data_IF_284666508688
#
_entry.id   IF_284666508688
#
_cell.length_a   1.000
_cell.length_b   1.000
_cell.length_c   1.000
_cell.angle_alpha   90.00
_cell.angle_beta   90.00
_cell.angle_gamma   90.00
#
_symmetry.space_group_name_H-M   'P 1'
#
loop_
_entity.id
_entity.type
_entity.pdbx_description
1 polymer ?
#
# COMPACT_ATOMS: atom_id res chain seq x y z
N UNK A 1 25.13 22.72 -3.39
CA UNK A 1 23.99 22.56 -2.78
C UNK A 1 23.33 21.78 -3.31
N UNK A 2 22.63 20.27 -2.82
CA UNK A 2 22.17 19.37 -3.91
C UNK A 2 20.62 20.05 -3.23
N UNK A 3 19.84 20.52 -4.46
CA UNK A 3 18.70 21.28 -4.07
C UNK A 3 17.81 19.94 -4.14
N UNK A 4 17.26 19.83 -3.34
CA UNK A 4 16.26 18.42 -3.00
C UNK A 4 15.29 18.79 -4.16
N UNK A 5 15.09 16.98 -4.70
CA UNK A 5 14.06 16.87 -6.19
C UNK A 5 12.35 17.54 -5.52
N UNK A 6 11.72 18.16 -6.60
CA UNK A 6 10.63 18.87 -6.27
C UNK A 6 9.73 17.67 -5.33
N UNK A 7 9.72 16.45 -6.02
CA UNK A 7 8.78 14.95 -6.01
C UNK A 7 9.08 14.28 -4.34
N UNK A 8 10.52 14.41 -3.69
CA UNK A 8 10.66 14.22 -2.36
C UNK A 8 9.81 14.80 -1.37
N UNK A 9 9.66 16.22 -1.88
CA UNK A 9 8.77 16.96 -0.72
C UNK A 9 6.87 16.31 -1.34
N UNK A 10 6.55 15.81 -2.18
CA UNK A 10 5.43 15.43 -2.52
C UNK A 10 5.13 14.04 -1.90
N UNK A 11 6.24 13.33 -2.07
CA UNK A 11 5.91 11.73 -1.46
C UNK A 11 6.32 11.95 0.15
N UNK A 12 6.76 12.98 0.88
CA UNK A 12 6.91 13.09 2.00
C UNK A 12 5.34 13.56 2.63
N UNK A 13 4.79 14.60 1.92
CA UNK A 13 3.39 14.46 2.07
C UNK A 13 2.48 13.76 2.26
N UNK A 14 2.64 13.13 1.01
CA UNK A 14 1.68 12.30 0.67
C UNK A 14 2.12 10.48 1.76
N UNK A 15 3.03 10.15 2.45
CA UNK A 15 3.29 9.80 3.85
C UNK A 15 2.74 9.75 4.28
N UNK A 16 2.15 11.51 4.98
CA UNK A 16 1.94 11.96 6.23
C UNK A 16 0.56 11.92 5.51
N UNK A 17 0.13 11.98 5.08
CA UNK A 17 -1.94 11.95 4.32
C UNK A 17 -1.87 10.29 5.00
N UNK A 18 -1.01 9.57 4.69
CA UNK A 18 -1.35 8.38 4.79
C UNK A 18 -1.58 7.79 6.13
N UNK A 19 -0.32 8.19 6.90
CA UNK A 19 -0.23 8.15 8.23
C UNK A 19 -1.31 9.12 8.82
N UNK A 20 -1.93 10.54 8.33
CA UNK A 20 -3.08 10.90 8.93
C UNK A 20 -4.30 10.13 8.81
N UNK A 21 -4.45 9.39 8.22
CA UNK A 21 -5.88 8.95 7.53
C UNK A 21 -6.18 9.52 6.64
N UNK A 22 -6.17 10.42 6.38
CA UNK A 22 -7.04 11.70 5.52
C UNK A 22 -6.99 11.19 3.89
N UNK A 23 -8.23 10.92 3.54
CA UNK A 23 -8.70 9.89 2.33
C UNK A 23 -8.70 11.24 1.12
N UNK A 24 -8.77 12.19 1.79
CA UNK A 24 -9.11 13.63 0.68
C UNK A 24 -7.78 14.63 0.42
N UNK A 25 -6.68 14.54 0.85
CA UNK A 25 -5.50 14.94 1.07
C UNK A 25 -4.63 13.80 0.10
N UNK A 26 -4.86 12.28 0.54
CA UNK A 26 -4.24 11.33 -0.74
C UNK A 26 -4.37 11.92 -1.77
N UNK A 27 -6.08 11.75 -1.68
CA UNK A 27 -6.45 12.16 -3.22
C UNK A 27 -6.48 13.09 -4.31
N UNK A 28 -6.04 14.41 -3.24
CA UNK A 28 -5.92 15.55 -3.90
C UNK A 28 -4.62 15.57 -4.56
N UNK A 29 -3.43 14.77 -4.12
CA UNK A 29 -1.92 13.87 -5.19
C UNK A 29 -2.21 13.20 -6.14
N UNK A 30 -3.57 13.10 -6.34
CA UNK A 30 -3.50 12.11 -7.12
C UNK A 30 -3.88 12.82 -8.75
N UNK A 31 -4.18 12.33 -10.42
CA UNK A 31 -4.29 12.42 -11.30
C UNK A 31 -5.80 12.22 -11.24
N UNK A 32 -7.13 12.68 -12.01
CA UNK A 32 -8.52 12.46 -12.03
C UNK A 32 -8.19 10.93 -12.27
N UNK A 33 -7.59 10.47 -13.55
CA UNK A 33 -8.17 9.00 -13.93
C UNK A 33 -6.29 8.26 -13.73
N UNK A 34 -6.44 8.40 -12.19
CA UNK A 34 -5.07 7.47 -11.24
C UNK A 34 -5.51 6.22 -11.45
N UNK A 35 -4.48 5.31 -11.78
CA UNK A 35 -4.36 3.87 -11.02
C UNK A 35 -3.87 3.63 -9.48
N UNK A 36 -4.46 3.04 -8.98
CA UNK A 36 -4.33 2.24 -7.95
C UNK A 36 -4.12 1.34 -8.02
N UNK A 37 -3.13 0.15 -8.21
CA UNK A 37 -3.01 -1.70 -8.16
C UNK A 37 -2.25 -1.99 -6.97
N UNK A 38 -3.13 -3.38 -6.62
CA UNK A 38 -2.05 -3.52 -5.09
C UNK A 38 -1.73 -5.06 -5.82
N UNK A 39 -0.98 -4.95 -6.34
CA UNK A 39 -0.36 -6.29 -7.18
C UNK A 39 -0.25 -7.54 -6.02
N UNK A 40 -0.31 -7.49 -4.87
CA UNK A 40 -0.52 -8.58 -3.90
C UNK A 40 -1.60 -9.22 -3.68
N UNK A 41 -2.57 -8.55 -3.70
CA UNK A 41 -4.17 -8.67 -3.83
C UNK A 41 -4.98 -8.80 -4.98
N UNK A 42 -4.13 -8.77 -6.36
CA UNK A 42 -4.95 -8.36 -7.51
C UNK A 42 -5.89 -7.45 -7.61
N UNK A 43 -6.06 -6.39 -6.94
CA UNK A 43 -7.09 -5.42 -7.25
C UNK A 43 -6.46 -4.23 -7.77
N UNK A 44 -7.10 -3.48 -8.50
CA UNK A 44 -6.72 -2.34 -9.45
C UNK A 44 -8.37 -1.75 -9.29
N UNK A 45 -8.02 -0.13 -8.91
CA UNK A 45 -8.80 0.83 -9.06
C UNK A 45 -8.41 1.72 -9.86
N UNK A 46 -9.73 2.60 -10.68
CA UNK A 46 -9.13 3.67 -11.80
C UNK A 46 -9.90 4.66 -11.01
N UNK A 47 -8.93 6.12 -11.12
CA UNK A 47 -9.82 7.33 -10.96
C UNK A 47 -9.94 7.03 -9.65
N UNK A 48 -9.94 8.47 -9.20
CA UNK A 48 -10.29 8.99 -7.35
C UNK A 48 -11.33 8.39 -6.90
N UNK A 49 -12.67 8.27 -7.41
CA UNK A 49 -13.67 7.45 -6.73
C UNK A 49 -13.62 6.12 -6.48
N UNK A 50 -12.96 5.10 -7.55
CA UNK A 50 -12.50 3.96 -6.59
C UNK A 50 -11.45 3.92 -6.23
N UNK A 51 -10.56 5.04 -6.05
CA UNK A 51 -9.29 4.57 -4.98
C UNK A 51 -10.14 4.70 -4.15
N UNK A 52 -10.55 6.24 -3.55
CA UNK A 52 -11.86 6.06 -2.35
C UNK A 52 -11.91 4.95 -1.99
N UNK A 53 -12.71 3.90 -2.34
CA UNK A 53 -13.55 2.79 -1.78
C UNK A 53 -12.37 2.17 -1.36
N UNK A 54 -11.13 1.69 -1.99
CA UNK A 54 -10.00 0.84 -1.87
C UNK A 54 -9.34 1.74 -0.41
N UNK A 55 -9.02 2.99 -0.27
CA UNK A 55 -8.32 3.81 0.94
C UNK A 55 -10.04 3.67 2.17
N UNK A 56 -10.99 3.45 1.94
CA UNK A 56 -12.04 3.24 3.23
C UNK A 56 -11.58 1.62 3.75
N UNK A 57 -11.46 0.95 2.67
CA UNK A 57 -11.17 -0.64 3.05
C UNK A 57 -9.91 -0.81 3.50
N UNK A 58 -9.07 -0.46 3.40
CA UNK A 58 -7.61 -0.34 4.42
C UNK A 58 -7.85 0.19 5.60
N UNK A 59 -8.13 1.66 5.77
CA UNK A 59 -8.65 1.97 6.83
C UNK A 59 -9.64 1.17 7.46
N UNK A 60 -10.52 0.75 7.55
CA UNK A 60 -11.68 -0.19 7.95
C UNK A 60 -10.47 -1.29 8.84
N UNK A 61 -10.02 -2.03 7.53
CA UNK A 61 -9.53 -3.51 8.37
C UNK A 61 -8.13 -3.12 9.30
N UNK A 62 -7.65 -1.84 8.82
CA UNK A 62 -6.46 -1.72 9.62
C UNK A 62 -6.38 0.05 10.44
N UNK A 63 -7.21 0.04 11.34
CA UNK A 63 -7.30 1.83 11.54
C UNK A 63 -6.30 2.56 12.23
N UNK A 64 -5.91 1.27 13.10
CA UNK A 64 -3.92 2.21 13.45
C UNK A 64 -2.92 2.25 12.53
N UNK A 65 -3.41 1.86 11.19
CA UNK A 65 -2.17 1.76 10.10
C UNK A 65 -1.13 2.96 10.36
N UNK A 66 0.33 2.60 10.45
CA UNK A 66 1.29 3.26 10.36
C UNK A 66 2.48 2.76 9.30
N UNK A 67 3.17 3.31 8.27
CA UNK A 67 4.09 3.80 7.49
C UNK A 67 5.29 4.42 7.55
N UNK A 68 6.57 3.53 7.75
CA UNK A 68 7.48 4.12 8.10
C UNK A 68 8.18 4.03 6.33
N UNK A 69 8.73 5.14 5.79
CA UNK A 69 9.37 4.77 4.92
C UNK A 69 10.89 4.16 5.20
N UNK A 70 11.43 3.51 4.69
CA UNK A 70 12.36 2.98 4.77
C UNK A 70 13.78 3.80 3.68
N UNK A 71 13.52 3.46 2.49
CA UNK A 71 14.50 4.18 1.36
C UNK A 71 13.31 4.41 0.25
N UNK A 72 13.74 5.80 -0.26
CA UNK A 72 12.91 6.48 -0.92
C UNK A 72 13.99 6.72 -2.33
N UNK A 73 13.78 6.50 -3.53
CA UNK A 73 14.31 7.01 -4.64
C UNK A 73 13.53 7.38 -5.66
N UNK A 74 13.86 8.59 -5.81
CA UNK A 74 13.44 10.12 -6.79
C UNK A 74 14.49 10.15 -8.31
N UNK A 75 13.37 9.86 -9.45
CA UNK A 75 13.50 10.25 -10.31
C UNK A 75 12.65 11.10 -11.21
N UNK A 76 12.94 12.02 -12.04
CA UNK A 76 12.11 12.98 -13.22
C UNK A 76 10.84 12.14 -13.22
N UNK A 77 9.51 12.10 -12.47
CA UNK A 77 7.91 11.50 -13.20
C UNK A 77 8.47 10.29 -12.25
N UNK A 78 8.86 9.87 -11.21
CA UNK A 78 9.16 8.27 -11.20
C UNK A 78 9.42 8.80 -9.76
N UNK A 79 9.10 8.03 -8.61
CA UNK A 79 9.13 7.25 -7.25
C UNK A 79 9.16 5.95 -7.15
N UNK A 80 9.90 5.20 -6.05
CA UNK A 80 10.23 4.23 -5.90
C UNK A 80 10.44 3.81 -4.01
N UNK A 81 9.32 3.99 -3.40
CA UNK A 81 9.87 4.02 -1.88
C UNK A 81 9.88 2.40 -1.35
N UNK A 82 10.13 1.83 -0.52
CA UNK A 82 10.55 1.04 0.34
C UNK A 82 9.77 1.26 1.47
N UNK A 83 8.56 0.29 2.07
CA UNK A 83 8.12 1.07 3.54
C UNK A 83 8.10 -0.44 4.31
N UNK A 84 7.81 0.00 5.35
CA UNK A 84 7.24 -0.56 6.91
C UNK A 84 6.08 -0.72 7.30
N UNK A 85 4.83 -1.52 6.85
CA UNK A 85 3.43 -1.08 7.56
C UNK A 85 3.45 -1.77 9.26
N UNK A 86 2.95 -0.99 10.01
CA UNK A 86 2.55 -1.41 11.17
C UNK A 86 1.00 -1.22 11.34
N UNK A 87 0.53 -2.47 11.97
CA UNK A 87 -1.07 -2.33 12.23
C UNK A 87 -1.89 -3.65 12.88
N UNK A 88 -2.38 -3.63 13.81
CA UNK A 88 -3.91 -4.27 13.97
C UNK A 88 -5.25 -4.34 13.21
N UNK A 89 -5.17 -5.88 12.96
CA UNK A 89 -6.58 -6.09 11.98
C UNK A 89 -7.88 -6.37 13.12
N UNK A 90 -8.44 -5.59 12.26
CA UNK A 90 -10.09 -4.78 12.89
C UNK A 90 -11.04 -6.18 12.61
N UNK A 91 -10.70 -6.16 11.28
CA UNK A 91 -12.18 -7.41 10.70
C UNK A 91 -11.32 -8.46 9.74
N UNK A 92 -12.24 -9.29 9.36
CA UNK A 92 -11.66 -10.33 8.28
C UNK A 92 -11.35 -9.39 7.33
N UNK A 93 -9.99 -9.69 6.95
CA UNK A 93 -9.74 -9.09 5.64
C UNK A 93 -8.58 -10.42 4.31
N UNK A 94 -9.79 -10.09 3.20
CA UNK A 94 -9.60 -11.27 2.05
C UNK A 94 -8.17 -10.32 0.91
N UNK A 95 -7.22 -10.96 0.91
CA UNK A 95 -6.02 -10.76 0.11
C UNK A 95 -5.70 -11.71 -0.54
N UNK A 96 -5.75 -11.80 -2.32
CA UNK A 96 -4.90 -12.83 -2.90
C UNK A 96 -5.74 -14.05 -2.64
N UNK A 97 -7.22 -14.24 -2.53
CA UNK A 97 -7.99 -15.59 -2.53
C UNK A 97 -7.84 -15.95 -0.47
N UNK A 98 -6.86 -15.32 0.14
CA UNK A 98 -6.69 -15.90 0.97
C UNK A 98 -7.75 -14.99 2.03
N UNK A 99 -8.01 -15.46 3.12
CA UNK A 99 -9.12 -14.49 4.54
C UNK A 99 -8.23 -15.25 5.40
N UNK A 100 -7.81 -13.88 6.39
CA UNK A 100 -7.32 -13.81 7.42
C UNK A 100 -7.87 -13.51 8.88
N UNK A 101 -7.88 -13.65 9.38
CA UNK A 101 -8.73 -13.55 10.73
C UNK A 101 -7.80 -12.32 11.46
N UNK A 102 -8.58 -11.49 12.36
CA UNK A 102 -8.07 -10.93 13.73
C UNK A 102 -8.08 -11.43 14.76
N UNK A 103 -6.60 -11.40 15.17
CA UNK A 103 -5.69 -12.11 16.09
C UNK A 103 -5.74 -10.95 17.50
N UNK A 104 -6.11 -9.75 17.33
CA UNK A 104 -6.03 -8.98 18.66
C UNK A 104 -4.11 -8.27 18.74
N UNK A 105 -2.98 -9.04 17.71
CA UNK A 105 -2.21 -8.40 17.45
C UNK A 105 -1.52 -7.48 16.55
N UNK A 106 -1.00 -6.36 17.09
CA UNK A 106 0.10 -5.20 16.45
C UNK A 106 0.96 -6.56 15.48
N UNK A 107 0.90 -6.05 13.95
CA UNK A 107 1.84 -6.57 13.51
C UNK A 107 2.45 -5.90 12.33
N UNK A 108 3.84 -5.98 11.86
CA UNK A 108 4.73 -5.73 10.71
C UNK A 108 4.76 -6.08 9.72
N UNK A 109 5.02 -5.42 8.72
CA UNK A 109 5.20 -6.18 7.07
C UNK A 109 6.12 -5.06 6.20
N UNK A 110 6.79 -5.13 5.16
CA UNK A 110 7.02 -4.69 4.66
C UNK A 110 6.51 -4.05 2.81
N UNK A 111 6.68 -3.66 2.32
CA UNK A 111 6.34 -3.55 1.16
C UNK A 111 6.87 -2.56 0.13
N UNK A 112 7.14 -2.34 -1.30
CA UNK A 112 7.20 -1.31 -2.17
C UNK A 112 6.59 -0.65 -3.06
N UNK A 113 6.02 0.58 -2.98
CA UNK A 113 5.39 1.57 -4.14
C UNK A 113 6.40 1.62 -5.33
N UNK A 114 5.75 1.76 -6.35
CA UNK A 114 6.29 2.32 -7.60
C UNK A 114 5.25 3.48 -7.99
N UNK A 115 5.89 4.47 -8.04
CA UNK A 115 4.48 5.44 -8.56
C UNK A 115 5.14 6.37 -9.55
N UNK A 116 4.47 6.35 -10.29
CA UNK A 116 4.54 7.32 -11.46
C UNK A 116 3.83 8.52 -11.39
N UNK A 117 4.62 9.91 -12.09
CA UNK A 117 4.18 11.05 -11.65
C UNK A 117 3.89 11.40 -12.72
N UNK A 118 2.57 12.71 -13.10
CA UNK A 118 2.14 13.51 -14.39
C UNK A 118 2.39 14.75 -13.64
N UNK A 119 3.66 15.46 -13.53
CA UNK A 119 3.96 16.71 -13.25
C UNK A 119 4.32 16.29 -11.61
N UNK A 120 3.41 16.88 -10.72
CA UNK A 120 3.54 16.79 -9.31
C UNK A 120 2.50 15.65 -8.75
N UNK A 121 1.26 15.61 -9.26
CA UNK A 121 0.71 14.58 -9.49
C UNK A 121 0.57 13.07 -9.73
N UNK A 122 0.28 12.38 -8.94
CA UNK A 122 0.43 11.05 -8.67
C UNK A 122 -0.61 10.30 -10.00
N UNK A 123 0.47 9.89 -10.90
CA UNK A 123 -0.54 9.73 -12.21
C UNK A 123 -1.11 7.50 -12.04
N UNK A 124 0.12 7.16 -11.37
CA UNK A 124 -0.31 5.34 -10.86
C UNK A 124 0.44 4.90 -9.39
N UNK A 125 -0.19 4.16 -8.83
CA UNK A 125 0.49 3.94 -7.89
C UNK A 125 0.43 2.06 -7.90
N UNK A 126 1.89 1.79 -8.07
CA UNK A 126 1.76 0.10 -8.33
C UNK A 126 2.40 -0.20 -6.68
N UNK A 127 1.55 -1.34 -6.08
CA UNK A 127 1.90 -1.43 -4.65
C UNK A 127 2.25 -3.35 -4.64
N UNK A 128 3.12 -3.45 -3.87
CA UNK A 128 3.73 -4.70 -3.63
C UNK A 128 4.19 -4.75 -2.16
N UNK A 129 3.34 -5.72 -2.08
CA UNK A 129 3.61 -6.24 -0.31
C UNK A 129 4.40 -7.84 -0.03
N UNK A 130 5.08 -7.55 0.35
CA UNK A 130 5.72 -9.29 1.25
C UNK A 130 4.73 -9.70 2.06
N UNK A 131 4.11 -10.64 0.77
CA UNK A 131 2.61 -10.87 1.41
C UNK A 131 3.08 -12.63 2.57
N UNK A 132 4.16 -13.28 2.19
CA UNK A 132 5.04 -13.87 3.05
C UNK A 132 5.01 -13.96 4.52
N UNK A 133 5.93 -12.68 4.22
CA UNK A 133 5.89 -11.90 5.70
C UNK A 133 5.13 -11.36 6.40
N UNK A 134 3.41 -10.52 6.10
CA UNK A 134 2.41 -10.64 6.11
C UNK A 134 1.75 -11.47 6.74
N UNK A 135 1.66 -12.73 6.19
CA UNK A 135 1.28 -13.86 6.57
C UNK A 135 1.99 -14.71 8.23
N UNK A 136 2.96 -14.71 8.15
CA UNK A 136 4.02 -15.01 9.50
C UNK A 136 3.51 -14.41 10.25
N UNK A 137 3.59 -13.14 10.61
CA UNK A 137 3.39 -11.76 11.42
C UNK A 137 2.14 -12.27 11.87
N UNK A 138 0.92 -12.33 10.87
CA UNK A 138 -0.55 -13.13 11.53
C UNK A 138 -0.49 -14.63 12.31
N UNK A 139 0.91 -15.11 11.84
CA UNK A 139 0.82 -16.66 12.68
C UNK A 139 0.94 -17.57 12.42
N UNK A 140 0.96 -17.66 10.63
CA UNK A 140 0.91 -18.95 9.52
C UNK A 140 2.32 -19.28 9.43
N UNK A 141 2.16 -20.65 10.47
CA UNK A 141 3.58 -21.32 10.18
C UNK A 141 3.74 -22.45 8.96
N UNK A 142 2.94 -22.80 8.07
CA UNK A 142 3.10 -23.67 6.99
C UNK A 142 2.33 -23.07 6.03
N UNK A 143 2.75 -22.88 5.05
CA UNK A 143 1.74 -22.76 3.49
C UNK A 143 1.97 -23.81 3.04
N UNK A 144 0.81 -24.33 3.04
CA UNK A 144 0.84 -26.05 2.34
C UNK A 144 0.84 -25.93 0.68
N UNK A 145 2.13 -26.26 0.02
CA UNK A 145 1.87 -26.83 -1.17
C UNK A 145 0.38 -27.33 -2.03
N UNK A 146 -0.15 -26.80 -2.35
CA UNK A 146 -1.32 -27.45 -3.49
C UNK A 146 -0.54 -27.89 -4.75
N UNK A 147 -0.67 -29.07 -4.67
CA UNK A 147 -0.09 -30.00 -5.60
C UNK A 147 -1.82 -30.37 -6.36
N UNK A 148 -1.94 -29.23 -7.41
CA UNK A 148 -2.63 -29.56 -8.38
C UNK A 148 -2.11 -31.21 -9.06
N UNK A 149 -3.72 -32.31 -8.83
CA UNK A 149 -3.74 -33.58 -9.13
C UNK A 149 -4.27 -33.19 -10.53
N UNK A 150 -3.22 -33.92 -11.98
CA UNK A 150 -4.15 -33.47 -13.30
C UNK A 150 -5.04 -35.22 -13.19
N UNK A 151 -6.28 -35.03 -12.60
CA UNK A 151 -6.95 -35.95 -13.58
C UNK A 151 -7.36 -35.45 -14.78
#
# INVERSE_FOLDING_TARGET
MNSEHPLEQVIAAYGEAWNGHDIEAILAMHTEDSVFQNHTSGGQAIGKAAIREILKGVFAAFPDIRFDARRTYVRDGLVTQEWTASATLAVPYTSGGVTVQPTGKKISWNGVDVIPFAGNLIARKDVYVDSMGFLRALGFTQVGLIVASNR
#
